data_IF_920996474706
#
_entry.id   IF_920996474706
#
_cell.length_a   1.000
_cell.length_b   1.000
_cell.length_c   1.000
_cell.angle_alpha   90.00
_cell.angle_beta   90.00
_cell.angle_gamma   90.00
#
_symmetry.space_group_name_H-M   'P 1'
#
loop_
_entity.id
_entity.type
_entity.pdbx_description
1 polymer ?
#
# COMPACT_ATOMS: atom_id res chain seq x y z
N UNK A 1 15.42 44.10 -15.87
CA UNK A 1 15.38 41.99 -16.75
C UNK A 1 16.21 41.31 -14.86
N UNK A 2 15.30 40.53 -14.70
CA UNK A 2 15.59 40.12 -13.34
C UNK A 2 15.41 38.73 -13.47
N UNK A 3 16.15 37.59 -13.88
CA UNK A 3 15.89 36.30 -13.83
C UNK A 3 16.11 35.86 -12.74
N UNK A 4 15.01 34.92 -12.14
CA UNK A 4 14.97 34.28 -10.83
C UNK A 4 14.90 32.62 -11.25
N UNK A 5 15.82 32.27 -11.45
CA UNK A 5 15.99 30.57 -11.36
C UNK A 5 15.80 30.11 -10.24
N UNK A 6 14.95 29.56 -9.33
CA UNK A 6 14.06 28.92 -8.16
C UNK A 6 14.71 27.75 -8.62
N UNK A 7 15.72 26.74 -8.00
CA UNK A 7 16.40 25.70 -7.81
C UNK A 7 15.07 24.89 -6.75
N UNK A 8 14.96 24.47 -7.44
CA UNK A 8 13.20 22.95 -6.87
C UNK A 8 14.21 22.31 -5.90
N UNK A 9 14.56 22.60 -4.82
CA UNK A 9 15.56 21.57 -3.78
C UNK A 9 14.23 20.99 -3.01
N UNK A 10 13.95 19.73 -3.44
CA UNK A 10 13.32 18.81 -2.35
C UNK A 10 13.72 17.87 -1.37
N UNK A 11 14.34 18.67 -0.25
CA UNK A 11 14.18 17.46 1.12
C UNK A 11 12.95 17.38 1.64
N UNK A 12 12.86 15.96 1.51
CA UNK A 12 11.69 15.48 2.58
C UNK A 12 11.82 15.54 4.04
N UNK A 13 11.38 16.76 4.69
CA UNK A 13 11.81 16.75 6.27
C UNK A 13 10.54 16.10 7.04
N UNK A 14 10.49 14.81 7.92
CA UNK A 14 10.02 14.60 9.20
C UNK A 14 8.46 15.01 9.12
N UNK A 15 7.79 13.90 9.34
CA UNK A 15 6.44 13.43 10.77
C UNK A 15 5.50 14.72 10.93
N UNK A 16 5.25 15.97 10.51
CA UNK A 16 4.34 16.89 10.80
C UNK A 16 3.72 17.37 10.14
N UNK A 17 3.13 17.05 8.79
CA UNK A 17 2.37 17.29 7.73
C UNK A 17 1.52 16.42 7.19
N UNK A 18 1.64 15.31 7.80
CA UNK A 18 0.55 14.20 7.28
C UNK A 18 -1.21 14.27 7.70
N UNK A 19 -1.85 15.05 6.46
CA UNK A 19 -3.26 15.37 6.83
C UNK A 19 -4.64 14.01 7.32
N UNK A 20 -3.59 12.76 7.05
CA UNK A 20 -4.99 11.54 8.15
C UNK A 20 -4.20 10.73 8.63
N UNK A 21 -4.51 10.90 10.29
CA UNK A 21 -4.62 10.21 11.16
C UNK A 21 -5.52 8.73 10.84
N UNK A 22 -4.87 7.34 11.69
CA UNK A 22 -5.78 6.81 12.12
C UNK A 22 -6.93 7.11 12.44
N UNK A 23 -7.17 7.84 13.38
CA UNK A 23 -8.90 8.71 13.92
C UNK A 23 -9.53 9.14 12.97
N UNK A 24 -8.98 9.59 11.91
CA UNK A 24 -9.68 10.36 10.59
C UNK A 24 -10.73 9.97 9.44
N UNK A 25 -10.19 8.15 9.93
CA UNK A 25 -11.19 7.10 8.85
C UNK A 25 -11.37 6.14 9.46
N UNK A 26 -11.83 5.13 8.30
CA UNK A 26 -11.88 3.84 9.16
C UNK A 26 -10.65 2.91 8.79
N UNK A 27 -10.62 1.78 9.62
CA UNK A 27 -9.39 1.03 9.58
C UNK A 27 -9.52 0.52 8.09
N UNK A 28 -10.63 0.04 7.77
CA UNK A 28 -10.97 -0.57 6.03
C UNK A 28 -9.90 0.64 4.69
N UNK A 29 -9.57 2.21 5.36
CA UNK A 29 -9.53 3.17 4.43
C UNK A 29 -8.10 3.11 4.70
N UNK A 30 -7.68 2.72 6.18
CA UNK A 30 -6.02 2.78 6.20
C UNK A 30 -5.08 2.78 5.44
N UNK A 31 -4.92 1.26 4.90
CA UNK A 31 -4.20 1.37 3.43
C UNK A 31 -3.75 2.26 2.50
N UNK A 32 -4.81 3.02 2.13
CA UNK A 32 -4.65 4.18 1.32
C UNK A 32 -4.30 5.51 1.74
N UNK A 33 -4.83 6.03 3.44
CA UNK A 33 -4.46 7.16 3.53
C UNK A 33 -3.59 7.16 4.82
N UNK A 34 -3.20 6.16 5.32
CA UNK A 34 -2.10 6.08 6.50
C UNK A 34 -0.87 5.52 6.21
N UNK A 35 0.51 6.48 6.73
CA UNK A 35 1.45 6.06 6.68
C UNK A 35 2.33 5.22 7.56
N UNK A 36 3.26 4.06 7.27
CA UNK A 36 3.44 3.03 7.96
C UNK A 36 4.10 3.68 9.71
N UNK A 37 4.68 4.86 9.64
CA UNK A 37 5.12 5.43 10.92
C UNK A 37 3.93 5.51 11.72
N UNK A 38 2.45 5.90 10.91
CA UNK A 38 1.53 6.21 12.06
C UNK A 38 0.70 4.99 12.69
N UNK A 39 0.96 3.91 12.56
CA UNK A 39 0.44 2.72 13.05
C UNK A 39 1.38 2.46 14.77
N UNK A 40 0.84 2.13 15.28
CA UNK A 40 0.48 1.60 16.49
C UNK A 40 0.17 0.23 17.04
N UNK A 41 0.63 0.01 18.69
CA UNK A 41 -0.19 -0.70 18.86
C UNK A 41 -1.76 -0.84 18.74
N UNK A 42 -2.76 -0.18 19.51
CA UNK A 42 -3.45 0.49 18.82
C UNK A 42 -4.20 0.15 17.89
N UNK A 43 -3.84 0.62 16.89
CA UNK A 43 -4.02 0.71 15.52
C UNK A 43 -4.09 -0.80 14.54
N UNK A 44 -2.85 -1.80 15.54
CA UNK A 44 -2.84 -2.75 14.99
C UNK A 44 -4.26 -3.56 15.44
N UNK A 45 -4.34 -3.78 16.81
CA UNK A 45 -5.45 -4.09 17.67
C UNK A 45 -6.80 -3.80 16.80
N UNK A 46 -7.31 -2.51 16.48
CA UNK A 46 -8.31 -2.54 15.30
C UNK A 46 -8.18 -2.92 14.35
N UNK A 47 -7.23 -3.13 13.45
CA UNK A 47 -7.22 -3.65 12.40
C UNK A 47 -7.46 -5.12 12.16
N UNK A 48 -6.98 -5.39 13.10
CA UNK A 48 -7.32 -6.95 12.89
C UNK A 48 -8.49 -7.49 13.54
N UNK A 49 -9.08 -6.69 14.71
CA UNK A 49 -10.66 -6.48 15.42
C UNK A 49 -11.82 -5.86 14.04
N UNK A 50 -11.52 -5.40 13.13
CA UNK A 50 -11.71 -5.24 11.84
C UNK A 50 -11.84 -6.90 10.98
N UNK A 51 -10.65 -6.77 10.50
CA UNK A 51 -10.59 -7.99 9.29
C UNK A 51 -11.54 -9.10 9.79
N UNK A 52 -11.32 -9.83 11.10
CA UNK A 52 -12.43 -10.65 12.20
C UNK A 52 -13.52 -10.33 11.88
N UNK A 53 -14.12 -8.77 11.96
CA UNK A 53 -15.96 -8.95 11.23
C UNK A 53 -15.96 -9.12 9.90
N UNK A 54 -15.09 -8.46 9.22
CA UNK A 54 -15.38 -8.58 7.55
C UNK A 54 -15.02 -10.46 6.88
N UNK A 55 -14.52 -11.37 7.74
CA UNK A 55 -14.52 -12.30 7.73
C UNK A 55 -16.03 -13.47 7.23
N UNK A 56 -16.90 -12.92 7.73
CA UNK A 56 -18.33 -12.94 7.48
C UNK A 56 -18.69 -13.22 6.10
N UNK A 57 -17.75 -11.71 5.12
CA UNK A 57 -18.34 -11.62 4.31
C UNK A 57 -17.58 -12.42 3.30
N UNK A 58 -18.42 -13.61 2.55
CA UNK A 58 -17.57 -14.63 1.47
C UNK A 58 -17.12 -14.21 0.41
N UNK A 59 -15.43 -14.91 0.94
CA UNK A 59 -14.60 -14.06 -0.73
C UNK A 59 -14.01 -15.19 -1.30
N UNK A 60 -14.05 -16.76 -0.92
CA UNK A 60 -13.31 -18.00 -1.14
C UNK A 60 -12.44 -18.26 -0.06
N UNK A 61 -11.57 -19.32 -0.31
CA UNK A 61 -10.77 -19.52 0.50
C UNK A 61 -9.51 -18.73 1.12
N UNK A 62 -8.98 -18.57 -0.19
CA UNK A 62 -7.37 -17.65 -0.44
C UNK A 62 -7.93 -16.27 0.40
N UNK A 63 -8.98 -15.46 -0.33
CA UNK A 63 -9.55 -14.33 0.71
C UNK A 63 -9.65 -14.53 2.49
N UNK A 64 -9.98 -16.08 2.91
CA UNK A 64 -9.99 -16.36 4.41
C UNK A 64 -8.76 -16.33 4.30
N UNK A 65 -7.67 -17.19 4.00
CA UNK A 65 -6.54 -17.00 4.31
C UNK A 65 -5.27 -15.84 4.59
N UNK A 66 -5.96 -14.90 3.16
CA UNK A 66 -5.13 -13.19 3.19
C UNK A 66 -5.79 -12.42 4.94
N UNK A 67 -6.90 -12.91 5.17
CA UNK A 67 -7.51 -11.79 6.19
C UNK A 67 -6.81 -13.12 7.22
N UNK A 68 -6.55 -14.11 7.54
CA UNK A 68 -5.75 -14.58 8.91
C UNK A 68 -4.43 -14.37 8.44
N UNK A 69 -3.80 -13.48 7.85
CA UNK A 69 -2.57 -12.94 8.03
C UNK A 69 -1.49 -13.91 7.09
N UNK A 70 -1.75 -14.43 6.16
CA UNK A 70 -1.23 -15.26 5.34
C UNK A 70 -0.97 -14.65 4.00
N UNK A 71 0.18 -14.43 3.99
CA UNK A 71 1.06 -13.20 2.87
C UNK A 71 0.95 -13.67 1.67
N UNK A 72 1.33 -14.75 1.70
CA UNK A 72 1.03 -15.24 -0.23
C UNK A 72 0.01 -15.22 -0.48
N UNK A 73 -1.20 -15.37 -0.02
CA UNK A 73 -2.47 -15.53 -0.21
C UNK A 73 -3.20 -13.89 -0.52
N UNK A 74 -2.30 -13.09 0.72
CA UNK A 74 -2.78 -11.64 0.67
C UNK A 74 -2.85 -11.27 -0.53
N UNK A 75 -1.31 -11.12 -0.66
CA UNK A 75 -0.54 -10.32 -1.98
C UNK A 75 -1.03 -11.34 -3.29
N UNK A 76 -1.57 -13.03 -3.25
CA UNK A 76 -2.25 -13.08 -4.52
C UNK A 76 -3.58 -12.58 -4.75
N UNK A 77 -4.40 -12.39 -3.56
CA UNK A 77 -5.54 -11.62 -3.78
C UNK A 77 -5.32 -10.10 -3.84
N UNK A 78 -4.35 -9.64 -3.73
CA UNK A 78 -4.13 -7.93 -3.76
C UNK A 78 -4.09 -8.10 -5.65
N UNK A 79 -3.23 -8.78 -5.74
CA UNK A 79 -2.49 -8.94 -7.48
C UNK A 79 -3.79 -9.62 -8.52
N UNK A 80 -5.18 -10.04 -7.64
CA UNK A 80 -6.28 -10.94 -8.44
C UNK A 80 -7.42 -9.63 -8.77
N UNK A 81 -6.86 -8.72 -7.68
CA UNK A 81 -7.82 -7.08 -8.11
C UNK A 81 -7.03 -5.90 -8.70
N UNK A 82 -5.93 -6.14 -9.50
CA UNK A 82 -5.34 -5.21 -10.06
C UNK A 82 -5.41 -5.13 -11.63
N UNK A 83 -5.62 -4.20 -12.15
CA UNK A 83 -5.85 -2.53 -11.99
C UNK A 83 -7.24 -2.33 -11.35
N UNK A 84 -7.27 -1.71 -9.86
CA UNK A 84 -7.56 -1.11 -9.19
C UNK A 84 -8.31 -0.11 -10.21
N UNK A 85 -9.31 -0.07 -10.76
CA UNK A 85 -10.38 1.28 -11.30
C UNK A 85 -11.57 1.90 -10.39
N UNK A 86 -11.83 1.09 -9.59
CA UNK A 86 -13.05 1.48 -8.48
C UNK A 86 -12.55 1.18 -7.14
N UNK A 87 -13.16 2.10 -6.08
CA UNK A 87 -12.87 1.89 -4.58
C UNK A 87 -13.80 0.82 -4.15
N UNK A 88 -13.91 -0.62 -4.32
CA UNK A 88 -15.03 -1.51 -3.82
C UNK A 88 -14.70 -1.70 -2.19
N UNK A 89 -15.77 -2.27 -1.64
CA UNK A 89 -15.31 -2.92 -0.01
C UNK A 89 -14.60 -4.04 -0.43
N UNK A 90 -14.72 -4.65 -1.24
CA UNK A 90 -13.81 -6.11 -1.62
C UNK A 90 -12.59 -5.35 -1.68
N UNK A 91 -12.14 -4.81 -2.49
CA UNK A 91 -10.95 -3.72 -2.56
C UNK A 91 -10.05 -3.52 -0.99
N UNK A 92 -11.41 -2.77 -0.48
CA UNK A 92 -10.58 -2.17 0.75
C UNK A 92 -10.27 -3.16 2.13
N UNK A 93 -11.13 -4.41 1.64
CA UNK A 93 -10.69 -5.44 2.67
C UNK A 93 -9.72 -6.29 2.34
N UNK A 94 -9.42 -6.74 0.79
CA UNK A 94 -8.42 -7.24 0.34
C UNK A 94 -7.23 -6.59 0.67
N UNK A 95 -6.88 -5.32 0.38
CA UNK A 95 -6.25 -4.07 0.97
C UNK A 95 -5.65 -3.71 2.52
N UNK A 96 -6.66 -4.20 3.10
CA UNK A 96 -6.57 -3.89 4.17
C UNK A 96 -5.66 -5.49 4.96
N UNK A 97 -6.29 -6.48 4.33
CA UNK A 97 -5.50 -7.78 4.71
C UNK A 97 -4.22 -7.76 4.38
N UNK A 98 -3.64 -7.43 3.03
CA UNK A 98 -2.24 -6.86 2.51
C UNK A 98 -1.74 -5.89 3.50
N UNK A 99 -2.36 -4.91 4.05
CA UNK A 99 -1.51 -3.70 5.28
C UNK A 99 -1.34 -4.69 6.57
N UNK A 100 -2.31 -5.70 6.90
CA UNK A 100 -2.01 -6.57 8.47
C UNK A 100 -0.67 -7.01 8.12
N UNK A 101 -0.59 -7.76 6.50
CA UNK A 101 0.81 -8.57 6.59
C UNK A 101 2.17 -7.75 6.46
N UNK A 102 2.32 -6.47 5.83
CA UNK A 102 3.45 -5.56 5.68
C UNK A 102 3.41 -4.99 7.24
N UNK A 103 2.48 -4.67 8.24
CA UNK A 103 2.69 -4.55 9.61
C UNK A 103 3.33 -5.64 10.34
N UNK A 104 3.16 -6.86 10.33
CA UNK A 104 3.35 -7.83 10.63
C UNK A 104 5.12 -8.06 9.90
N UNK A 105 5.96 -7.36 9.51
CA UNK A 105 6.98 -6.77 9.16
C UNK A 105 7.74 -7.84 7.55
N UNK A 106 6.04 -7.93 7.25
CA UNK A 106 6.16 -8.74 6.03
C UNK A 106 6.58 -7.74 4.85
N UNK A 107 8.17 -8.08 4.32
CA UNK A 107 8.92 -7.39 3.46
C UNK A 107 7.75 -7.19 2.12
N UNK A 108 7.72 -8.55 1.35
CA UNK A 108 7.03 -8.67 0.14
C UNK A 108 5.65 -7.91 0.30
N UNK A 109 4.48 -8.35 1.35
CA UNK A 109 3.61 -7.50 1.12
C UNK A 109 4.00 -5.88 1.28
N UNK A 110 4.80 -5.62 1.92
CA UNK A 110 4.89 -3.86 1.99
C UNK A 110 5.43 -3.19 0.94
N UNK A 111 6.35 -4.20 -0.51
CA UNK A 111 6.27 -3.50 -1.31
C UNK A 111 4.72 -3.85 -2.43
N UNK A 112 4.11 -4.51 -1.98
CA UNK A 112 3.28 -5.02 -2.86
C UNK A 112 2.04 -3.71 -2.76
N UNK A 113 1.93 -3.54 -1.48
CA UNK A 113 1.11 -2.50 -1.22
C UNK A 113 1.73 -0.93 -1.53
N UNK A 114 2.94 -0.89 -1.39
CA UNK A 114 3.58 0.25 -2.32
C UNK A 114 3.58 0.12 -3.94
N UNK A 115 3.35 -0.72 -4.65
CA UNK A 115 3.32 -0.80 -5.45
C UNK A 115 1.55 -0.45 -6.46
N UNK A 116 0.73 -0.93 -4.78
CA UNK A 116 -0.77 -1.06 -5.48
C UNK A 116 -0.73 0.74 -5.34
N UNK A 117 -0.41 1.19 -4.31
CA UNK A 117 -0.43 2.73 -3.77
C UNK A 117 -0.10 3.33 -5.05
N UNK A 118 1.08 3.10 -5.77
CA UNK A 118 1.77 3.99 -7.10
C UNK A 118 0.35 3.48 -8.43
N UNK A 119 0.25 2.54 -8.65
CA UNK A 119 -0.67 2.51 -9.46
C UNK A 119 -2.13 3.10 -9.40
N UNK A 120 -2.88 3.34 -8.09
CA UNK A 120 -4.12 3.03 -8.09
C UNK A 120 -3.91 4.71 -7.96
N UNK A 121 -5.62 5.17 -8.32
CA UNK A 121 -5.79 6.39 -8.35
C UNK A 121 -6.36 7.02 -7.33
N UNK A 122 -5.71 7.44 -5.74
CA UNK A 122 -6.23 7.46 -4.33
C UNK A 122 -7.44 8.43 -4.26
N UNK A 123 -7.48 9.66 -5.45
CA UNK A 123 -8.26 10.66 -5.53
C UNK A 123 -7.45 11.97 -4.60
N UNK A 124 -5.96 12.00 -4.00
CA UNK A 124 -5.06 12.74 -3.77
C UNK A 124 -4.11 12.77 -3.85
N UNK A 125 -3.19 13.71 -3.98
CA UNK A 125 -1.97 14.11 -4.40
C UNK A 125 -1.20 13.49 -3.85
N UNK A 126 -0.87 12.75 -1.74
CA UNK A 126 0.04 12.09 -1.03
C UNK A 126 0.13 10.34 -1.71
N UNK A 127 -0.40 10.14 -2.72
CA UNK A 127 -0.13 8.89 -2.97
C UNK A 127 1.26 8.43 -3.40
N UNK A 128 1.78 9.21 -3.90
CA UNK A 128 3.76 8.93 -3.59
C UNK A 128 4.46 8.87 -2.43
N UNK A 129 4.06 10.13 -1.59
CA UNK A 129 4.53 10.08 -0.13
C UNK A 129 4.22 8.59 0.49
N UNK A 130 2.85 8.56 0.33
CA UNK A 130 2.26 7.25 1.24
C UNK A 130 2.65 6.08 0.47
N UNK A 131 3.61 5.61 -0.70
CA UNK A 131 4.10 4.71 -1.38
C UNK A 131 5.34 4.63 -0.57
N UNK A 132 6.15 5.91 -0.72
CA UNK A 132 7.32 6.10 -0.15
C UNK A 132 7.57 5.53 1.31
N UNK A 133 6.29 5.83 2.16
CA UNK A 133 6.45 5.34 3.79
C UNK A 133 6.47 3.67 3.92
N UNK A 134 5.54 2.96 3.06
CA UNK A 134 5.74 1.67 2.58
C UNK A 134 6.77 0.86 1.99
N UNK A 135 7.27 1.65 1.11
CA UNK A 135 8.74 1.24 0.39
C UNK A 135 9.80 1.06 1.84
N UNK A 136 9.95 2.35 2.21
CA UNK A 136 11.11 2.43 3.20
C UNK A 136 10.55 1.38 4.54
N UNK A 137 9.27 1.19 4.63
CA UNK A 137 9.37 -0.17 6.14
C UNK A 137 9.56 -1.33 5.39
N UNK A 138 9.24 -1.86 4.31
CA UNK A 138 9.53 -2.94 3.58
C UNK A 138 10.72 -3.43 3.13
N UNK A 139 11.77 -1.78 3.06
CA UNK A 139 13.30 -2.10 3.14
C UNK A 139 14.01 -2.47 4.50
N UNK A 140 13.16 -1.73 5.66
CA UNK A 140 14.06 -1.90 7.04
C UNK A 140 13.36 -3.18 7.47
N UNK A 141 12.65 -3.67 6.89
CA UNK A 141 12.16 -5.27 7.30
C UNK A 141 12.88 -6.39 6.15
N UNK A 142 13.22 -6.02 5.26
CA UNK A 142 13.61 -7.16 4.35
C UNK A 142 15.01 -7.86 4.47
N UNK A 143 15.15 -8.94 4.68
CA UNK A 143 16.47 -10.15 4.89
C UNK A 143 17.39 -9.53 3.65
N UNK A 144 16.92 -9.76 2.64
CA UNK A 144 17.72 -8.84 1.50
C UNK A 144 17.47 -7.75 0.72
N UNK A 145 17.97 -6.53 1.14
CA UNK A 145 17.35 -5.06 0.70
C UNK A 145 17.78 -4.71 -0.64
N UNK A 146 19.31 -5.51 -1.29
CA UNK A 146 19.40 -5.95 -2.87
C UNK A 146 18.41 -6.28 -4.04
N UNK A 147 17.83 -7.73 -3.24
CA UNK A 147 17.11 -8.63 -4.25
C UNK A 147 15.52 -7.44 -4.08
N UNK A 148 15.37 -7.18 -2.78
CA UNK A 148 14.42 -6.33 -2.82
C UNK A 148 14.56 -4.83 -3.46
N UNK A 149 15.24 -4.14 -3.62
CA UNK A 149 14.65 -2.92 -4.34
C UNK A 149 15.11 -2.89 -6.03
N UNK A 150 15.86 -4.47 -6.25
CA UNK A 150 15.64 -5.22 -7.56
C UNK A 150 14.15 -5.42 -7.81
N UNK A 151 13.30 -6.16 -6.97
CA UNK A 151 12.00 -6.82 -7.57
C UNK A 151 11.21 -5.51 -7.94
N UNK A 152 11.26 -4.17 -6.63
CA UNK A 152 10.74 -2.93 -7.35
C UNK A 152 10.69 -2.25 -8.85
N UNK A 153 12.14 -2.60 -9.21
CA UNK A 153 12.88 -2.18 -10.64
C UNK A 153 11.88 -2.97 -11.48
N UNK A 154 11.52 -3.90 -11.40
CA UNK A 154 11.57 -5.35 -12.26
C UNK A 154 9.47 -4.69 -12.15
N UNK A 155 9.08 -4.70 -10.90
CA UNK A 155 7.08 -4.59 -10.75
C UNK A 155 7.14 -3.42 -11.42
N UNK A 156 7.96 -2.10 -11.47
CA UNK A 156 8.00 -0.61 -12.04
C UNK A 156 7.84 -0.91 -13.69
N UNK A 157 8.95 -1.74 -13.93
CA UNK A 157 9.43 -1.70 -15.90
C UNK A 157 8.27 -2.66 -16.32
N UNK A 158 7.78 -3.52 -15.65
CA UNK A 158 6.22 -4.47 -15.87
C UNK A 158 5.17 -3.72 -15.93
N UNK A 159 5.00 -2.68 -14.86
CA UNK A 159 3.86 -2.25 -14.38
C UNK A 159 3.60 -0.84 -15.63
N UNK A 160 4.71 -0.37 -16.30
CA UNK A 160 5.13 0.38 -16.81
C UNK A 160 4.88 -0.13 -18.61
N UNK A 161 5.04 -0.92 -18.96
CA UNK A 161 4.80 -1.89 -20.24
C UNK A 161 3.22 -2.38 -20.24
N UNK A 162 2.85 -2.59 -18.94
CA UNK A 162 0.99 -2.95 -18.79
C UNK A 162 0.41 -1.87 -19.61
N UNK A 163 0.20 -0.52 -18.68
CA UNK A 163 -0.54 1.13 -19.02
C UNK A 163 -0.15 1.18 -20.60
N UNK A 164 0.98 0.80 -21.50
CA UNK A 164 0.88 0.91 -22.82
C UNK A 164 0.14 0.00 -23.38
N UNK A 165 -0.19 -0.89 -23.31
CA UNK A 165 -0.87 -1.70 -24.19
C UNK A 165 -2.43 -1.38 -24.21
N UNK A 166 -2.98 -0.42 -23.05
CA UNK A 166 -4.29 -0.30 -22.56
C UNK A 166 -5.03 0.86 -23.94
N UNK A 167 -3.94 1.36 -24.72
CA UNK A 167 -4.14 2.59 -25.77
C UNK A 167 -4.62 2.64 -26.83
N UNK A 168 -5.08 1.30 -27.22
CA UNK A 168 -5.44 1.01 -28.60
C UNK A 168 -6.87 0.34 -28.29
N UNK A 169 -7.66 1.64 -28.60
CA UNK A 169 -9.26 1.24 -28.51
C UNK A 169 -9.30 2.36 -29.50
#
# INVERSE_FOLDING_TARGET
MASKRSEHTLVPTNGRGWPFGPQDTTPLAWWRTVPSYAFRDAEHVLLLATLKRMSVLHGGSDFASAQEGEAAAAIGVAFSLMPITEMTLKVDIAMTALLRCALERNAAAALVLTQVLSLTNLGHGLATDLAASWFAHGLRHSTDPEKFSKAETTLLATSRGRNRKGNIA
#
